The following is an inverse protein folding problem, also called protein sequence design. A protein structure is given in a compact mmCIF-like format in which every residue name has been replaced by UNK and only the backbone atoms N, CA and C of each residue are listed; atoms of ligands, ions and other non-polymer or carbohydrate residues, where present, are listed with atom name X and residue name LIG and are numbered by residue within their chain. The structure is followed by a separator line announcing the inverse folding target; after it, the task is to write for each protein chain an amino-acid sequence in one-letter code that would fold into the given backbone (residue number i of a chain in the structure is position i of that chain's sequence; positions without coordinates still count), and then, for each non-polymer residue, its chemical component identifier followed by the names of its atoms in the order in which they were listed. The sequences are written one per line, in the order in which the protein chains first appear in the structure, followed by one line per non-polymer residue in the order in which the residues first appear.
data_IF_429554944277
#
_entry.id   IF_429554944277
#
_cell.length_a   1.000
_cell.length_b   1.000
_cell.length_c   1.000
_cell.angle_alpha   90.00
_cell.angle_beta   90.00
_cell.angle_gamma   90.00
#
_symmetry.space_group_name_H-M   'P 1'
#
loop_
_entity.id
_entity.type
_entity.pdbx_description
1 polymer ?
#
# COMPACT_ATOMS: atom_id res chain seq x y z
N UNK A 1 -50.88 -23.57 -62.64
CA UNK A 1 -49.89 -22.88 -62.37
C UNK A 1 -50.84 -21.97 -61.64
N UNK A 2 -49.97 -21.79 -60.44
CA UNK A 2 -49.07 -20.34 -59.59
C UNK A 2 -50.45 -19.31 -58.68
N UNK A 3 -50.64 -18.78 -57.96
CA UNK A 3 -49.71 -18.87 -56.86
C UNK A 3 -51.10 -18.07 -55.83
N UNK A 4 -50.91 -18.51 -54.37
CA UNK A 4 -51.16 -17.47 -53.21
C UNK A 4 -52.55 -16.82 -53.38
N UNK A 5 -52.67 -16.84 -51.57
CA UNK A 5 -53.09 -15.36 -51.00
C UNK A 5 -54.44 -15.54 -50.01
N UNK A 6 -54.84 -15.58 -49.01
CA UNK A 6 -54.52 -14.85 -48.33
C UNK A 6 -56.81 -14.34 -47.55
N UNK A 7 -56.55 -14.77 -46.31
CA UNK A 7 -57.57 -14.20 -45.11
C UNK A 7 -58.96 -13.29 -45.36
N UNK A 8 -59.78 -13.99 -44.95
CA UNK A 8 -60.32 -13.17 -43.72
C UNK A 8 -61.56 -13.27 -42.87
N UNK A 9 -61.55 -13.66 -41.73
CA UNK A 9 -63.02 -13.19 -40.89
C UNK A 9 -62.98 -12.19 -40.37
N UNK A 10 -64.20 -11.68 -39.54
CA UNK A 10 -65.33 -12.19 -38.88
C UNK A 10 -66.87 -11.46 -39.26
N UNK A 11 -67.91 -11.54 -38.35
CA UNK A 11 -68.34 -10.96 -37.21
C UNK A 11 -69.49 -11.62 -36.90
N UNK A 12 -69.87 -11.96 -35.33
CA UNK A 12 -70.61 -12.30 -34.70
C UNK A 12 -72.16 -12.59 -34.89
N UNK A 13 -72.97 -12.58 -34.07
CA UNK A 13 -73.93 -12.09 -33.03
C UNK A 13 -74.60 -13.52 -32.03
N UNK A 14 -74.59 -13.36 -30.85
CA UNK A 14 -75.41 -13.38 -29.61
C UNK A 14 -76.62 -13.20 -29.65
N UNK A 15 -77.82 -13.15 -28.67
CA UNK A 15 -77.77 -14.16 -27.60
C UNK A 15 -79.22 -14.98 -27.22
N UNK A 16 -79.39 -15.55 -26.58
CA UNK A 16 -80.52 -15.36 -25.00
C UNK A 16 -80.60 -16.58 -24.21
N UNK A 17 -80.42 -15.60 -22.87
CA UNK A 17 -80.11 -16.46 -21.36
C UNK A 17 -80.98 -17.66 -21.01
N UNK A 18 -81.30 -18.40 -19.90
CA UNK A 18 -81.69 -18.40 -18.78
C UNK A 18 -81.30 -18.41 -16.98
N UNK A 19 -82.00 -18.50 -16.09
CA UNK A 19 -81.98 -17.79 -15.42
C UNK A 19 -81.21 -19.26 -13.85
N UNK A 20 -80.22 -18.46 -12.59
CA UNK A 20 -80.78 -18.13 -11.57
C UNK A 20 -80.52 -19.56 -11.02
N UNK A 21 -80.06 -20.41 -10.86
CA UNK A 21 -79.28 -21.56 -9.98
C UNK A 21 -77.85 -20.99 -9.55
N UNK A 22 -77.48 -20.58 -10.37
CA UNK A 22 -75.75 -20.53 -9.62
C UNK A 22 -75.44 -19.27 -8.95
N UNK A 23 -76.65 -18.38 -9.06
CA UNK A 23 -76.66 -17.11 -7.91
C UNK A 23 -76.77 -17.66 -6.81
N UNK A 24 -77.83 -18.50 -6.79
CA UNK A 24 -77.86 -18.83 -5.05
C UNK A 24 -77.05 -19.50 -4.32
N UNK A 25 -76.23 -20.52 -5.06
CA UNK A 25 -75.94 -21.63 -4.25
C UNK A 25 -74.44 -20.49 -4.18
N UNK A 26 -74.02 -19.63 -4.82
CA UNK A 26 -72.58 -19.09 -4.34
C UNK A 26 -73.10 -17.83 -2.95
N UNK A 27 -74.39 -17.70 -3.02
CA UNK A 27 -74.24 -16.89 -1.54
C UNK A 27 -74.52 -17.45 -0.30
N UNK A 28 -75.19 -19.08 -0.53
CA UNK A 28 -74.86 -20.10 0.91
C UNK A 28 -73.09 -20.35 0.89
N UNK A 29 -72.71 -21.08 -0.19
CA UNK A 29 -71.64 -21.73 -0.14
C UNK A 29 -70.31 -20.03 0.24
N UNK A 30 -70.55 -19.11 0.09
CA UNK A 30 -69.15 -18.51 0.25
C UNK A 30 -69.41 -17.98 1.78
N UNK A 31 -70.37 -17.31 2.72
CA UNK A 31 -69.88 -17.49 3.98
C UNK A 31 -69.68 -18.61 4.66
N UNK A 32 -69.75 -19.97 4.24
CA UNK A 32 -69.63 -21.21 4.99
C UNK A 32 -68.17 -21.40 4.56
N UNK A 33 -67.82 -21.00 3.39
CA UNK A 33 -66.08 -21.02 3.01
C UNK A 33 -65.44 -20.09 3.73
N UNK A 34 -65.69 -18.98 3.49
CA UNK A 34 -65.20 -17.81 5.02
C UNK A 34 -65.11 -18.78 6.50
N UNK A 35 -66.26 -19.07 6.84
CA UNK A 35 -66.11 -19.71 8.48
C UNK A 35 -64.96 -20.73 8.26
N UNK A 36 -65.13 -21.45 7.49
CA UNK A 36 -64.41 -22.75 7.99
C UNK A 36 -62.57 -22.03 7.58
N UNK A 37 -62.66 -20.97 6.41
CA UNK A 37 -61.26 -20.48 6.50
C UNK A 37 -60.52 -19.59 8.00
N UNK A 38 -61.84 -18.97 8.23
CA UNK A 38 -61.16 -18.63 9.48
C UNK A 38 -60.82 -19.33 10.47
N UNK A 39 -62.20 -20.50 10.52
CA UNK A 39 -61.52 -21.81 11.84
C UNK A 39 -60.01 -22.34 10.85
N UNK A 40 -59.61 -22.76 10.31
CA UNK A 40 -58.72 -23.33 10.03
C UNK A 40 -57.30 -22.67 10.47
N UNK A 41 -57.53 -21.07 9.95
CA UNK A 41 -56.86 -20.00 10.40
C UNK A 41 -56.65 -19.62 11.63
N UNK A 42 -57.29 -19.90 13.02
CA UNK A 42 -57.46 -19.65 14.26
C UNK A 42 -56.97 -20.97 14.65
N UNK A 43 -57.34 -22.45 13.98
CA UNK A 43 -56.20 -23.86 14.44
C UNK A 43 -54.64 -23.42 14.19
N UNK A 44 -54.25 -22.73 12.94
CA UNK A 44 -53.30 -22.87 12.58
C UNK A 44 -52.14 -21.63 13.69
N UNK A 45 -53.17 -20.78 13.89
CA UNK A 45 -52.34 -20.00 14.64
C UNK A 45 -52.01 -20.19 16.36
N UNK A 46 -53.07 -21.13 16.74
CA UNK A 46 -52.51 -21.17 18.12
C UNK A 46 -51.41 -22.26 18.09
N UNK A 47 -51.90 -23.27 17.32
CA UNK A 47 -49.79 -24.36 17.22
C UNK A 47 -48.95 -23.52 16.74
N UNK A 48 -49.12 -22.21 15.81
CA UNK A 48 -47.73 -21.62 15.85
C UNK A 48 -47.40 -20.68 17.21
N UNK A 49 -48.29 -20.16 17.84
CA UNK A 49 -48.49 -19.58 19.08
C UNK A 49 -47.48 -20.76 20.07
N UNK A 50 -48.17 -21.83 20.08
CA UNK A 50 -47.39 -22.90 21.13
C UNK A 50 -45.84 -23.41 20.61
N UNK A 51 -45.90 -23.22 19.10
CA UNK A 51 -44.26 -23.57 18.79
C UNK A 51 -43.19 -22.11 18.75
N UNK A 52 -44.07 -20.95 18.97
CA UNK A 52 -43.07 -19.56 19.28
C UNK A 52 -42.69 -19.65 21.25
N UNK A 53 -43.97 -20.45 21.63
CA UNK A 53 -43.27 -19.76 23.13
C UNK A 53 -42.77 -21.44 23.40
N UNK A 54 -42.42 -22.53 22.78
CA UNK A 54 -41.44 -23.10 23.38
C UNK A 54 -40.07 -22.80 21.96
N UNK A 55 -40.15 -22.48 20.87
CA UNK A 55 -38.95 -21.78 20.26
C UNK A 55 -38.48 -20.62 21.31
N UNK A 56 -38.89 -19.88 22.06
CA UNK A 56 -38.62 -18.99 22.49
C UNK A 56 -37.63 -19.18 23.86
N UNK A 57 -37.90 -20.33 24.55
CA UNK A 57 -37.14 -20.82 25.59
C UNK A 57 -36.56 -21.80 25.33
N UNK A 58 -36.27 -22.81 23.95
CA UNK A 58 -35.05 -23.15 23.43
C UNK A 58 -34.05 -21.95 22.87
N UNK A 59 -34.61 -20.72 22.30
CA UNK A 59 -33.57 -19.96 21.98
C UNK A 59 -32.94 -19.34 23.70
N UNK A 60 -33.53 -19.09 24.38
CA UNK A 60 -32.94 -18.49 25.54
C UNK A 60 -32.19 -19.98 26.14
N UNK A 61 -32.29 -21.21 25.49
CA UNK A 61 -30.90 -22.27 25.93
C UNK A 61 -29.85 -22.50 25.10
N UNK A 62 -30.44 -22.16 23.71
CA UNK A 62 -29.21 -22.07 22.84
C UNK A 62 -28.02 -21.20 22.88
N UNK A 63 -28.58 -19.84 23.37
CA UNK A 63 -27.88 -18.93 24.06
C UNK A 63 -26.72 -19.09 25.08
N UNK A 64 -27.58 -19.67 25.87
CA UNK A 64 -26.70 -20.54 26.84
C UNK A 64 -25.52 -21.84 26.51
N UNK A 65 -25.79 -22.56 25.28
CA UNK A 65 -25.00 -23.62 25.02
C UNK A 65 -24.40 -23.58 23.73
N UNK A 66 -24.33 -22.62 23.44
CA UNK A 66 -23.12 -22.05 22.31
C UNK A 66 -21.92 -21.23 23.26
N UNK A 67 -22.18 -21.24 24.60
CA UNK A 67 -21.15 -20.30 25.36
C UNK A 67 -19.97 -21.65 25.61
N UNK A 68 -19.60 -22.69 25.15
CA UNK A 68 -18.96 -23.81 25.14
C UNK A 68 -17.95 -23.74 26.79
N UNK A 69 -18.64 -24.38 27.44
CA UNK A 69 -17.82 -24.93 28.88
C UNK A 69 -16.49 -25.25 28.54
N UNK A 70 -15.54 -24.76 28.62
CA UNK A 70 -14.08 -25.57 28.47
C UNK A 70 -13.87 -25.46 30.20
N UNK A 71 -13.63 -26.79 30.27
CA UNK A 71 -13.48 -27.47 31.75
C UNK A 71 -13.03 -26.05 32.81
N UNK A 72 -13.13 -26.01 33.83
CA UNK A 72 -12.78 -24.45 34.87
C UNK A 72 -11.60 -24.87 35.17
N UNK A 73 -10.64 -24.66 34.38
CA UNK A 73 -9.39 -24.27 35.14
C UNK A 73 -9.06 -22.79 36.29
N UNK A 74 -8.57 -23.06 37.29
CA UNK A 74 -8.41 -22.66 38.86
C UNK A 74 -7.91 -20.85 38.17
N UNK A 75 -8.77 -19.82 38.28
CA UNK A 75 -8.09 -18.71 37.60
C UNK A 75 -7.66 -17.69 39.09
N UNK A 76 -6.48 -17.38 39.26
CA UNK A 76 -5.96 -16.25 40.30
C UNK A 76 -6.59 -14.81 40.09
N UNK A 77 -6.88 -14.47 41.35
CA UNK A 77 -6.95 -12.90 41.45
C UNK A 77 -6.20 -12.26 41.18
N UNK A 78 -6.35 -10.75 41.50
CA UNK A 78 -5.38 -10.07 41.27
C UNK A 78 -4.46 -9.80 42.51
N UNK A 79 -5.10 -10.34 43.43
CA UNK A 79 -4.67 -10.37 45.24
C UNK A 79 -3.68 -11.77 45.66
N UNK A 80 -3.83 -12.91 44.59
CA UNK A 80 -2.97 -13.86 44.70
C UNK A 80 -4.09 -15.20 45.40
N UNK A 81 -5.46 -14.86 45.86
CA UNK A 81 -6.30 -16.31 46.01
C UNK A 81 -6.93 -16.88 45.22
N UNK A 82 -6.52 -17.92 45.49
CA UNK A 82 -7.52 -18.99 44.44
C UNK A 82 -8.98 -18.47 44.62
N UNK A 83 -9.15 -17.96 43.39
CA UNK A 83 -11.06 -18.57 43.26
C UNK A 83 -11.57 -19.60 43.02
N UNK A 84 -12.13 -19.88 44.15
CA UNK A 84 -12.69 -21.55 43.89
C UNK A 84 -13.94 -21.16 43.06
N UNK A 85 -14.45 -22.03 42.31
CA UNK A 85 -15.36 -22.02 41.27
C UNK A 85 -16.66 -22.11 41.90
N UNK A 86 -17.68 -21.14 41.75
CA UNK A 86 -18.99 -20.93 42.22
C UNK A 86 -20.09 -22.66 42.10
N UNK A 87 -20.38 -23.13 43.32
CA UNK A 87 -20.94 -24.65 43.34
C UNK A 87 -22.48 -24.34 43.64
N UNK A 88 -22.89 -23.41 43.10
CA UNK A 88 -23.81 -22.82 43.11
C UNK A 88 -25.00 -23.64 41.57
N UNK A 89 -25.80 -24.69 41.67
CA UNK A 89 -26.69 -25.26 40.63
C UNK A 89 -27.57 -24.06 40.07
N UNK A 90 -26.92 -24.02 38.75
CA UNK A 90 -27.70 -23.22 37.95
C UNK A 90 -29.22 -22.86 38.10
N UNK A 91 -29.73 -23.63 38.54
CA UNK A 91 -31.55 -24.33 38.27
C UNK A 91 -32.51 -23.21 39.62
N UNK A 92 -31.49 -22.49 40.26
CA UNK A 92 -31.99 -21.60 41.14
C UNK A 92 -31.73 -20.40 41.52
N UNK A 93 -31.25 -19.41 40.62
CA UNK A 93 -30.57 -18.28 41.38
C UNK A 93 -31.72 -17.11 41.06
N UNK A 94 -31.28 -15.90 41.89
CA UNK A 94 -32.27 -15.14 41.79
C UNK A 94 -32.01 -13.61 40.78
N UNK A 95 -33.00 -13.10 40.08
CA UNK A 95 -32.45 -11.96 38.89
C UNK A 95 -31.36 -11.60 38.95
N UNK A 96 -31.05 -10.87 40.46
CA UNK A 96 -29.98 -10.35 40.53
C UNK A 96 -28.42 -10.83 40.78
N UNK A 97 -28.70 -12.07 40.92
CA UNK A 97 -27.82 -13.16 41.55
C UNK A 97 -27.14 -13.75 39.46
N UNK A 98 -28.04 -13.80 38.65
CA UNK A 98 -27.80 -14.20 37.10
C UNK A 98 -27.17 -12.83 36.68
N UNK A 99 -27.41 -11.43 37.12
CA UNK A 99 -26.42 -10.47 36.63
C UNK A 99 -25.23 -10.65 36.86
N UNK A 100 -24.68 -10.73 38.42
CA UNK A 100 -23.66 -11.29 38.57
C UNK A 100 -22.89 -11.89 38.44
N UNK A 101 -23.61 -13.60 37.95
CA UNK A 101 -22.85 -14.49 37.65
C UNK A 101 -22.34 -13.87 36.15
N UNK A 102 -22.87 -13.21 35.02
CA UNK A 102 -22.58 -13.05 33.69
C UNK A 102 -22.01 -11.33 34.06
N UNK A 103 -21.55 -10.85 34.15
CA UNK A 103 -20.74 -9.99 35.02
C UNK A 103 -19.18 -10.61 35.48
N UNK A 104 -19.02 -11.74 35.86
CA UNK A 104 -18.10 -12.69 36.44
C UNK A 104 -17.69 -13.18 34.81
N UNK A 105 -18.50 -14.24 34.02
CA UNK A 105 -17.91 -14.36 33.19
C UNK A 105 -17.28 -13.30 31.54
N UNK A 106 -18.35 -12.50 31.94
CA UNK A 106 -17.56 -11.58 31.15
C UNK A 106 -16.04 -10.96 31.26
N UNK A 107 -16.15 -10.35 32.74
CA UNK A 107 -14.63 -10.08 32.94
C UNK A 107 -13.85 -11.09 33.00
N UNK A 108 -13.70 -12.30 33.22
CA UNK A 108 -13.26 -13.59 32.79
C UNK A 108 -12.95 -13.65 30.86
N UNK A 109 -13.70 -13.43 30.52
CA UNK A 109 -13.87 -13.41 28.67
C UNK A 109 -12.84 -12.45 28.15
N UNK A 110 -13.15 -10.88 28.94
CA UNK A 110 -12.59 -9.93 28.69
C UNK A 110 -10.60 -10.27 29.55
N UNK A 111 -10.39 -10.53 30.70
CA UNK A 111 -9.29 -11.08 30.79
C UNK A 111 -8.32 -12.17 29.89
N UNK A 112 -9.01 -13.15 29.51
CA UNK A 112 -8.52 -13.92 28.33
C UNK A 112 -8.34 -13.24 27.22
N UNK A 113 -9.23 -12.35 26.67
CA UNK A 113 -8.94 -11.77 25.11
C UNK A 113 -7.54 -10.56 25.46
N UNK A 114 -7.62 -9.96 26.66
CA UNK A 114 -6.57 -9.11 26.77
C UNK A 114 -5.47 -9.76 26.83
N UNK A 115 -4.90 -11.01 27.61
CA UNK A 115 -4.06 -11.71 27.07
C UNK A 115 -3.35 -12.26 26.02
N UNK A 116 -4.45 -12.82 25.34
CA UNK A 116 -4.26 -13.37 23.61
C UNK A 116 -3.55 -11.68 23.30
N UNK A 117 -4.41 -11.02 23.46
CA UNK A 117 -3.93 -9.46 22.58
C UNK A 117 -2.79 -8.93 22.89
N UNK A 118 -2.09 -9.32 24.05
CA UNK A 118 -0.72 -8.82 24.66
C UNK A 118 0.01 -9.86 24.12
N UNK A 119 -0.26 -11.15 24.05
CA UNK A 119 0.85 -12.32 23.61
C UNK A 119 0.75 -11.86 21.62
N UNK A 120 -0.20 -11.94 21.05
CA UNK A 120 -0.34 -10.85 19.38
C UNK A 120 0.66 -9.56 19.27
N UNK A 121 0.58 -8.61 20.11
CA UNK A 121 1.44 -8.13 20.36
C UNK A 121 2.53 -7.43 20.72
N UNK A 122 2.91 -8.85 21.51
CA UNK A 122 4.63 -9.53 21.82
C UNK A 122 5.24 -10.24 20.70
N UNK A 123 4.37 -10.92 20.02
CA UNK A 123 4.95 -11.77 18.94
C UNK A 123 4.80 -11.35 17.78
N UNK A 124 3.99 -9.65 17.53
CA UNK A 124 3.88 -9.06 16.42
C UNK A 124 5.33 -7.70 16.87
N UNK A 125 5.53 -7.58 17.88
CA UNK A 125 7.20 -6.76 18.05
C UNK A 125 8.20 -7.32 18.17
N UNK A 126 8.40 -8.55 18.62
CA UNK A 126 9.55 -9.53 18.21
C UNK A 126 9.66 -9.70 16.22
N UNK A 127 9.01 -10.08 15.54
CA UNK A 127 8.72 -10.39 14.30
C UNK A 127 8.93 -8.74 13.70
N UNK A 128 8.54 -7.58 14.09
CA UNK A 128 9.19 -6.34 13.67
C UNK A 128 10.90 -6.19 14.32
N UNK A 129 10.96 -6.63 15.63
CA UNK A 129 12.38 -6.37 15.16
C UNK A 129 13.08 -7.17 14.69
N UNK A 130 12.71 -8.52 13.94
CA UNK A 130 13.50 -9.48 13.35
C UNK A 130 13.75 -9.01 11.85
N UNK A 131 12.73 -8.03 10.87
CA UNK A 131 12.30 -7.67 10.14
C UNK A 131 13.43 -6.57 10.07
N UNK A 132 13.51 -5.27 11.29
CA UNK A 132 14.64 -4.45 10.88
C UNK A 132 15.91 -4.70 10.94
N UNK A 133 16.02 -6.21 11.48
CA UNK A 133 18.09 -6.87 11.80
C UNK A 133 17.75 -7.38 10.36
N UNK A 134 16.82 -7.83 9.81
CA UNK A 134 17.00 -8.34 8.02
C UNK A 134 17.62 -7.14 7.48
N UNK A 135 16.78 -6.29 7.68
CA UNK A 135 16.13 -5.11 6.66
C UNK A 135 18.25 -4.25 6.79
N UNK A 136 18.47 -4.33 8.26
CA UNK A 136 19.51 -3.58 8.24
C UNK A 136 21.21 -4.41 7.58
N UNK A 137 20.75 -5.76 7.97
CA UNK A 137 21.68 -6.68 7.37
C UNK A 137 21.75 -6.98 5.89
N UNK A 138 20.83 -6.67 4.95
CA UNK A 138 20.04 -6.84 3.81
C UNK A 138 20.93 -5.20 3.06
N UNK A 139 20.93 -4.08 3.69
CA UNK A 139 21.46 -2.89 3.42
C UNK A 139 22.82 -3.03 3.22
N UNK A 140 23.65 -3.86 3.96
CA UNK A 140 24.88 -3.97 4.41
C UNK A 140 25.29 -4.36 2.85
N UNK A 141 24.53 -5.21 2.20
CA UNK A 141 25.03 -6.10 0.99
C UNK A 141 24.29 -5.93 -0.32
N UNK A 142 23.34 -4.59 -0.33
CA UNK A 142 22.62 -4.29 -1.22
C UNK A 142 23.42 -3.36 -2.07
N UNK A 143 23.59 -4.03 -3.42
CA UNK A 143 24.37 -3.04 -4.10
C UNK A 143 24.16 -1.71 -4.13
N UNK A 144 25.22 -1.01 -4.45
CA UNK A 144 25.37 1.07 -4.13
C UNK A 144 24.08 0.72 -5.43
N UNK A 145 22.95 1.44 -5.05
CA UNK A 145 21.71 2.58 -6.05
C UNK A 145 22.87 3.36 -6.67
N UNK A 146 22.69 3.93 -8.07
CA UNK A 146 23.29 4.22 -9.02
C UNK A 146 23.40 5.85 -8.68
N UNK A 147 22.10 6.70 -7.70
CA UNK A 147 22.13 7.67 -7.37
C UNK A 147 23.28 7.81 -6.42
N UNK A 148 23.39 7.15 -5.17
CA UNK A 148 24.56 6.67 -3.95
C UNK A 148 26.09 6.29 -4.54
N UNK A 149 26.00 5.85 -5.68
CA UNK A 149 27.15 6.19 -6.90
C UNK A 149 27.85 7.48 -7.12
N UNK A 150 26.73 7.39 -7.85
CA UNK A 150 27.08 9.45 -8.29
C UNK A 150 27.77 10.35 -6.95
N UNK A 151 26.66 10.28 -6.02
CA UNK A 151 26.90 11.22 -4.55
C UNK A 151 28.47 10.43 -3.97
N UNK A 152 29.02 9.41 -4.24
CA UNK A 152 30.48 9.46 -3.93
C UNK A 152 31.47 9.45 -4.92
N UNK A 153 31.23 9.43 -6.24
CA UNK A 153 31.93 10.06 -7.34
C UNK A 153 32.19 11.64 -7.37
N UNK A 154 30.94 11.93 -7.07
CA UNK A 154 31.36 13.49 -6.26
C UNK A 154 32.29 14.00 -5.64
N UNK A 155 31.60 13.05 -4.12
CA UNK A 155 32.87 12.83 -3.44
C UNK A 155 33.95 12.96 -3.69
N UNK A 156 34.56 11.64 -4.02
CA UNK A 156 35.81 11.59 -4.77
C UNK A 156 35.95 12.48 -5.29
N UNK A 157 35.57 13.18 -6.52
CA UNK A 157 36.06 13.91 -6.85
C UNK A 157 36.56 15.67 -6.46
N UNK A 158 35.32 15.92 -5.67
CA UNK A 158 35.57 17.36 -4.64
C UNK A 158 36.79 16.99 -3.47
N UNK A 159 37.25 15.79 -2.99
CA UNK A 159 38.40 15.34 -2.65
C UNK A 159 39.67 15.33 -3.18
N UNK A 160 39.61 14.59 -4.55
CA UNK A 160 40.70 15.04 -5.39
C UNK A 160 41.18 16.75 -5.42
N UNK A 161 39.69 17.07 -6.08
CA UNK A 161 40.38 18.70 -6.40
C UNK A 161 41.26 19.31 -5.20
N UNK A 162 40.52 19.11 -3.68
CA UNK A 162 40.85 19.96 -2.77
C UNK A 162 42.79 19.62 -2.65
N UNK A 163 42.96 17.90 -2.92
CA UNK A 163 44.25 17.64 -2.60
C UNK A 163 45.30 17.89 -3.84
N UNK A 164 44.97 18.26 -4.84
CA UNK A 164 45.47 18.53 -6.08
C UNK A 164 45.85 20.07 -6.23
N UNK A 165 47.21 20.21 -6.56
CA UNK A 165 48.01 21.36 -6.60
C UNK A 165 47.35 22.60 -7.34
N UNK A 166 47.01 21.77 -8.55
CA UNK A 166 46.19 22.43 -9.87
C UNK A 166 44.99 23.11 -9.08
N UNK A 167 44.30 22.99 -8.48
CA UNK A 167 43.30 23.27 -7.85
C UNK A 167 43.04 24.56 -7.21
N UNK A 168 44.65 24.75 -6.22
CA UNK A 168 44.68 26.01 -5.63
C UNK A 168 43.91 27.03 -6.29
N UNK A 169 44.20 27.49 -7.54
CA UNK A 169 43.87 28.64 -8.09
C UNK A 169 42.24 28.66 -8.40
N UNK A 170 41.26 28.03 -8.05
CA UNK A 170 39.77 28.10 -7.94
C UNK A 170 38.73 28.27 -6.56
N UNK A 171 38.34 29.05 -6.28
CA UNK A 171 37.67 28.93 -4.96
C UNK A 171 36.94 27.82 -4.69
N UNK A 172 36.77 27.67 -3.40
CA UNK A 172 36.03 26.43 -2.86
C UNK A 172 35.06 26.08 -3.85
N UNK A 173 33.79 27.28 -3.88
CA UNK A 173 32.40 27.41 -5.11
C UNK A 173 32.64 26.71 -6.05
N UNK A 174 34.17 27.35 -6.81
CA UNK A 174 34.30 26.82 -8.12
C UNK A 174 34.40 25.41 -8.17
N UNK A 175 35.19 25.10 -7.02
CA UNK A 175 35.70 23.02 -6.72
C UNK A 175 33.86 22.64 -6.74
N UNK A 176 33.45 23.23 -6.08
CA UNK A 176 32.19 22.59 -6.11
C UNK A 176 31.61 21.89 -7.30
N UNK A 177 31.33 23.32 -8.22
CA UNK A 177 30.73 23.37 -9.34
C UNK A 177 31.80 22.22 -10.41
N UNK A 178 32.65 22.37 -10.42
CA UNK A 178 33.89 21.21 -11.02
C UNK A 178 33.56 20.43 -10.78
N UNK A 179 33.15 20.03 -9.30
CA UNK A 179 32.97 18.16 -9.13
C UNK A 179 31.20 17.68 -9.23
N UNK A 180 30.63 18.96 -9.03
CA UNK A 180 28.96 18.89 -10.08
C UNK A 180 29.04 18.32 -10.96
N UNK A 181 30.03 19.21 -12.23
CA UNK A 181 29.85 19.01 -13.70
C UNK A 181 30.30 17.36 -13.60
N UNK A 182 31.35 17.42 -13.31
CA UNK A 182 31.92 16.36 -13.30
C UNK A 182 31.55 14.77 -13.20
N UNK A 183 30.44 14.95 -11.82
CA UNK A 183 29.69 14.14 -11.81
C UNK A 183 28.69 13.89 -12.40
N UNK A 184 28.01 14.94 -13.40
CA UNK A 184 27.18 14.84 -14.61
C UNK A 184 27.36 14.19 -16.05
N UNK A 185 29.05 14.95 -16.03
CA UNK A 185 29.17 14.12 -17.23
C UNK A 185 29.62 12.42 -17.07
N UNK A 186 29.62 12.36 -16.12
CA UNK A 186 29.79 10.81 -15.50
C UNK A 186 28.49 10.01 -15.52
N UNK A 187 27.62 10.68 -15.29
CA UNK A 187 26.20 9.94 -14.68
C UNK A 187 25.74 10.01 -16.45
N UNK A 188 25.83 11.20 -17.57
CA UNK A 188 25.65 10.48 -19.02
C UNK A 188 26.64 9.78 -19.72
N UNK A 189 27.97 9.67 -19.52
CA UNK A 189 28.68 8.79 -19.38
C UNK A 189 28.23 6.84 -19.11
N UNK A 190 27.98 6.81 -18.21
CA UNK A 190 27.31 5.55 -17.34
C UNK A 190 26.03 5.18 -18.10
N UNK A 191 25.02 6.33 -18.13
CA UNK A 191 23.91 5.59 -18.80
C UNK A 191 23.60 5.58 -20.09
N UNK A 192 25.06 6.26 -20.85
CA UNK A 192 24.99 5.90 -22.34
C UNK A 192 25.70 4.39 -22.65
N UNK A 193 26.33 4.05 -21.91
CA UNK A 193 27.49 2.27 -22.00
C UNK A 193 27.24 1.42 -20.68
N UNK A 194 25.74 1.53 -19.61
CA UNK A 194 25.77 1.01 -18.79
C UNK A 194 25.39 -0.48 -18.98
N UNK A 195 26.03 -1.35 -20.01
CA UNK A 195 26.12 -2.66 -20.00
C UNK A 195 27.75 -3.65 -20.11
N UNK A 196 28.54 -2.07 -20.45
CA UNK A 196 29.91 -2.92 -20.86
C UNK A 196 30.92 -2.11 -19.43
N UNK A 197 30.79 -1.11 -18.22
CA UNK A 197 31.77 -0.84 -17.48
C UNK A 197 31.39 -2.08 -15.95
N UNK A 198 32.81 -1.80 -15.75
CA UNK A 198 32.91 -2.87 -14.59
C UNK A 198 33.48 -2.00 -13.18
N UNK A 199 33.71 -2.53 -12.71
CA UNK A 199 33.54 -1.48 -11.13
C UNK A 199 35.14 -1.28 -11.10
N UNK A 200 36.26 -1.41 -11.93
CA UNK A 200 37.35 -1.16 -11.74
C UNK A 200 37.33 0.26 -12.89
N UNK A 201 37.33 -0.12 -14.21
CA UNK A 201 36.82 1.14 -15.23
C UNK A 201 35.68 2.08 -14.83
N UNK A 202 34.94 2.12 -13.37
CA UNK A 202 34.19 2.97 -13.53
C UNK A 202 34.98 3.81 -12.36
N UNK A 203 36.12 3.34 -11.94
CA UNK A 203 37.51 4.16 -10.97
C UNK A 203 38.06 4.58 -11.68
N UNK A 204 38.63 4.08 -12.80
CA UNK A 204 39.55 4.39 -13.81
C UNK A 204 39.18 5.93 -14.31
N UNK A 205 37.75 5.53 -14.51
CA UNK A 205 37.48 6.68 -15.44
C UNK A 205 37.28 7.86 -14.69
N UNK A 206 36.99 8.04 -13.25
CA UNK A 206 36.81 8.88 -12.17
C UNK A 206 37.97 9.38 -11.61
N UNK A 207 39.27 8.35 -11.74
CA UNK A 207 40.50 9.02 -11.18
C UNK A 207 41.50 9.72 -11.92
N UNK A 208 41.21 9.55 -13.33
CA UNK A 208 42.33 9.32 -14.77
C UNK A 208 41.55 9.79 -15.46
N UNK A 209 40.14 10.23 -16.01
CA UNK A 209 40.01 10.93 -16.99
C UNK A 209 38.99 12.19 -16.55
N UNK A 210 38.37 12.05 -15.50
CA UNK A 210 37.57 13.12 -14.95
C UNK A 210 38.27 14.68 -14.41
N UNK A 211 39.46 14.17 -14.14
CA UNK A 211 40.13 15.23 -13.48
C UNK A 211 40.60 16.61 -14.96
N UNK A 212 40.56 15.87 -15.90
CA UNK A 212 41.03 17.13 -17.15
C UNK A 212 40.69 17.60 -17.33
N UNK A 213 39.17 16.86 -17.49
CA UNK A 213 37.29 17.74 -17.84
C UNK A 213 37.29 18.70 -16.79
N UNK A 214 37.38 18.47 -15.32
CA UNK A 214 37.13 19.23 -14.38
C UNK A 214 37.64 20.43 -14.73
N UNK A 215 39.27 20.27 -14.69
CA UNK A 215 39.55 21.67 -14.78
C UNK A 215 39.63 22.29 -15.74
N UNK A 216 39.50 21.92 -17.20
CA UNK A 216 38.45 22.71 -18.33
C UNK A 216 37.39 23.37 -18.04
N UNK A 217 36.53 22.72 -16.81
CA UNK A 217 35.55 22.99 -16.85
C UNK A 217 35.60 24.07 -15.82
N UNK A 218 36.47 24.32 -15.12
CA UNK A 218 36.73 25.23 -14.10
C UNK A 218 37.14 26.70 -14.99
N UNK A 219 37.99 26.28 -16.00
CA UNK A 219 38.55 27.58 -16.69
C UNK A 219 37.30 27.79 -17.33
N UNK A 220 36.62 27.56 -17.74
CA UNK A 220 34.87 27.46 -18.89
C UNK A 220 34.48 28.08 -18.27
N UNK A 221 33.74 28.10 -16.61
CA UNK A 221 32.71 29.14 -15.67
C UNK A 221 33.74 30.10 -15.19
N UNK A 222 34.86 30.06 -15.46
CA UNK A 222 35.07 31.74 -15.44
C UNK A 222 35.45 32.36 -16.51
N UNK A 223 34.79 31.88 -17.66
CA UNK A 223 35.00 32.88 -18.79
C UNK A 223 33.30 32.63 -19.05
N UNK A 224 32.47 32.22 -18.61
CA UNK A 224 31.30 32.27 -19.03
C UNK A 224 30.31 32.84 -17.84
N UNK A 225 30.68 32.85 -16.55
CA UNK A 225 30.25 33.47 -15.73
C UNK A 225 30.48 35.16 -15.24
N UNK A 226 29.93 36.28 -15.26
CA UNK A 226 30.41 37.30 -15.48
C UNK A 226 30.50 38.00 -13.70
N UNK A 227 29.34 37.04 -13.38
CA UNK A 227 29.18 38.05 -11.73
C UNK A 227 28.64 36.40 -10.80
N UNK A 228 28.87 36.22 -9.34
CA UNK A 228 28.26 35.25 -8.49
C UNK A 228 27.39 34.83 -8.39
N UNK A 229 26.19 35.29 -8.88
CA UNK A 229 24.62 34.91 -9.53
C UNK A 229 24.92 33.89 -10.57
N UNK A 230 25.12 34.13 -11.53
CA UNK A 230 25.47 33.54 -12.90
C UNK A 230 26.59 32.54 -12.57
N UNK A 231 27.63 32.04 -11.73
CA UNK A 231 28.04 31.20 -11.15
C UNK A 231 27.60 30.15 -10.25
N UNK A 232 26.01 30.44 -9.52
CA UNK A 232 25.25 29.86 -8.55
C UNK A 232 24.43 29.18 -9.32
N UNK A 233 23.71 30.21 -10.33
CA UNK A 233 22.48 29.38 -11.66
C UNK A 233 22.89 28.32 -12.01
N UNK A 234 24.73 28.18 -12.32
CA UNK A 234 25.81 27.30 -13.25
C UNK A 234 26.23 26.43 -12.43
N UNK A 235 26.02 26.57 -11.42
CA UNK A 235 26.30 25.52 -10.13
C UNK A 235 24.85 24.52 -9.85
N UNK A 236 23.83 25.47 -9.91
CA UNK A 236 22.39 24.80 -9.62
C UNK A 236 22.09 23.80 -10.80
N UNK A 237 22.24 24.62 -12.07
CA UNK A 237 22.56 23.85 -12.89
C UNK A 237 22.84 22.55 -13.36
N UNK A 238 24.28 22.00 -13.25
CA UNK A 238 25.60 21.38 -12.65
C UNK A 238 24.48 19.93 -11.49
N UNK A 239 24.06 20.23 -10.64
CA UNK A 239 23.76 20.03 -9.34
C UNK A 239 22.06 19.19 -9.91
N UNK A 240 21.69 19.12 -10.37
CA UNK A 240 20.35 19.09 -10.87
C UNK A 240 19.29 19.59 -12.36
N UNK A 241 20.12 19.23 -13.40
CA UNK A 241 19.94 19.73 -14.75
C UNK A 241 18.39 19.47 -14.96
N UNK A 242 17.38 18.74 -14.59
CA UNK A 242 16.27 18.17 -14.63
C UNK A 242 15.52 18.60 -14.19
N UNK A 243 15.42 20.00 -12.80
CA UNK A 243 15.13 20.56 -11.84
C UNK A 243 15.50 21.82 -12.33
N UNK A 244 16.29 22.44 -12.66
CA UNK A 244 17.26 23.44 -13.01
C UNK A 244 17.20 24.22 -14.62
N UNK A 245 16.55 24.52 -14.72
CA UNK A 245 16.46 25.49 -16.22
C UNK A 245 17.34 26.82 -16.28
N UNK A 246 18.35 26.82 -17.02
CA UNK A 246 19.30 27.99 -17.29
C UNK A 246 18.60 29.28 -17.80
N UNK A 247 18.93 30.72 -17.60
CA UNK A 247 18.66 31.73 -18.10
C UNK A 247 19.16 31.41 -19.79
N UNK A 248 18.94 31.90 -20.61
CA UNK A 248 19.14 31.35 -21.78
C UNK A 248 20.57 32.13 -22.78
N UNK A 249 20.66 33.40 -21.82
CA UNK A 249 22.02 33.83 -21.96
C UNK A 249 23.49 32.73 -21.38
N UNK A 250 22.94 32.44 -20.01
CA UNK A 250 24.14 31.54 -19.54
C UNK A 250 24.00 30.68 -20.52
N UNK A 251 22.78 29.95 -21.27
CA UNK A 251 23.13 28.81 -21.69
C UNK A 251 23.74 29.19 -22.86
N UNK A 252 23.60 29.86 -23.69
CA UNK A 252 23.77 30.59 -24.81
C UNK A 252 25.84 30.11 -24.98
N UNK A 253 26.46 30.88 -23.47
CA UNK A 253 27.54 31.26 -22.72
C UNK A 253 28.01 29.76 -22.70
N UNK A 254 27.60 29.11 -21.92
CA UNK A 254 27.93 27.55 -21.85
C UNK A 254 28.00 26.76 -22.88
N UNK A 255 27.14 26.74 -23.88
CA UNK A 255 26.94 25.88 -24.83
C UNK A 255 27.97 25.73 -26.27
N UNK A 256 28.84 27.57 -25.88
CA UNK A 256 30.22 28.06 -26.70
C UNK A 256 31.22 27.15 -25.99
N UNK A 257 31.16 27.02 -24.41
CA UNK A 257 32.47 26.73 -23.40
C UNK A 257 32.71 25.06 -22.59
N UNK A 258 31.71 24.56 -22.88
CA UNK A 258 31.48 23.07 -22.55
C UNK A 258 31.83 22.11 -23.67
N UNK A 259 31.51 22.53 -24.98
CA UNK A 259 32.09 21.60 -25.96
C UNK A 259 33.33 21.16 -26.30
N UNK A 260 34.18 21.70 -26.22
CA UNK A 260 36.02 21.63 -26.19
C UNK A 260 36.29 20.76 -25.36
N UNK A 261 36.12 21.10 -23.61
CA UNK A 261 36.15 20.30 -22.45
C UNK A 261 35.57 18.70 -22.80
N UNK A 262 34.04 18.81 -23.21
CA UNK A 262 33.92 17.27 -23.05
C UNK A 262 34.21 16.58 -24.38
N UNK A 263 34.77 17.34 -25.56
CA UNK A 263 35.08 16.50 -27.01
C UNK A 263 36.09 15.30 -26.47
N UNK A 264 37.53 16.25 -25.65
CA UNK A 264 38.96 16.00 -25.09
C UNK A 264 38.52 14.87 -23.96
N UNK A 265 37.48 14.51 -23.81
CA UNK A 265 37.12 13.64 -22.33
C UNK A 265 36.42 12.28 -23.32
N UNK A 266 36.07 12.94 -24.27
CA UNK A 266 35.15 11.43 -25.19
C UNK A 266 36.04 10.79 -25.74
N UNK A 267 36.96 12.04 -26.30
CA UNK A 267 38.13 11.28 -27.18
C UNK A 267 38.90 10.14 -26.20
N UNK A 268 39.04 10.60 -25.05
CA UNK A 268 40.17 10.21 -24.67
C UNK A 268 39.59 8.64 -23.60
N UNK A 269 38.15 8.69 -23.23
CA UNK A 269 37.36 7.55 -23.21
C UNK A 269 36.99 6.56 -24.39
N UNK A 270 36.61 7.10 -25.29
CA UNK A 270 36.96 6.06 -26.37
C UNK A 270 37.86 5.43 -26.74
N UNK A 271 39.18 5.77 -26.37
CA UNK A 271 40.67 5.71 -26.80
C UNK A 271 41.14 4.58 -25.75
N UNK A 272 40.68 4.74 -24.27
CA UNK A 272 40.54 3.75 -23.12
C UNK A 272 39.64 2.55 -23.25
N UNK A 273 38.46 2.91 -23.86
CA UNK A 273 37.71 1.71 -23.69
C UNK A 273 37.87 0.84 -24.90
N UNK A 274 38.78 1.33 -25.92
CA UNK A 274 38.87 0.30 -27.19
C UNK A 274 39.88 -0.44 -26.69
N UNK A 275 41.33 -0.01 -25.42
CA UNK A 275 42.01 -0.93 -25.03
C UNK A 275 41.26 -1.99 -24.18
N UNK A 276 39.90 -2.11 -23.41
CA UNK A 276 39.70 -2.68 -22.39
C UNK A 276 38.57 -3.52 -22.86
N UNK A 277 38.78 -3.41 -24.22
CA UNK A 277 37.45 -4.65 -25.07
C UNK A 277 38.54 -5.32 -25.74
#
# INVERSE_FOLDING_TARGET
MATEDTAASPEQTEPKKPRDKKKLILLIAAPIGVLLLAAVLFFAYRIVSEQFSKNQVDLEKFGFDLSGTSAFEESEGVLGEAQLPSTFGEENLTPSERVVHSLVRDRENLIIENRTLQQQIEALEARLETYEEDRRMAEHFMPENFSQELDRVERMLHTYLRQSADAQRFSNFRLEIMAAAGRMEYQRFVEANQLMLDAVQRTEIVVDHLPAYMFCVGDAVQLAANDFNEEREIRDYFGNPEQYRLPTVIQEDLDVVLPPCQRELRQTLQTSMAQLL
#
